data_IF_744923505657
#
_entry.id   IF_744923505657
#
_cell.length_a   1.000
_cell.length_b   1.000
_cell.length_c   1.000
_cell.angle_alpha   90.00
_cell.angle_beta   90.00
_cell.angle_gamma   90.00
#
_symmetry.space_group_name_H-M   'P 1'
#
loop_
_entity.id
_entity.type
_entity.pdbx_description
1 polymer ?
#
# COMPACT_ATOMS: atom_id res chain seq x y z
N UNK A 1 38.02 34.90 16.19
CA UNK A 1 37.22 33.99 15.95
C UNK A 1 37.58 32.99 14.89
N UNK A 2 37.38 31.70 16.00
CA UNK A 2 37.40 30.57 15.32
C UNK A 2 36.67 30.23 14.04
N UNK A 3 37.51 30.04 12.65
CA UNK A 3 36.82 30.18 11.76
C UNK A 3 36.87 28.09 11.59
N UNK A 4 35.34 28.67 11.42
CA UNK A 4 34.54 27.14 11.39
C UNK A 4 34.85 26.35 10.11
N UNK A 5 35.58 25.26 9.63
CA UNK A 5 36.04 24.61 8.19
C UNK A 5 34.56 23.39 7.99
N UNK A 6 34.32 23.43 7.20
CA UNK A 6 33.81 22.65 6.49
C UNK A 6 33.95 21.61 5.48
N UNK A 7 33.31 19.98 5.39
CA UNK A 7 33.81 19.09 4.47
C UNK A 7 32.83 18.70 3.59
N UNK A 8 33.60 19.12 2.09
CA UNK A 8 32.99 19.25 0.82
C UNK A 8 32.05 17.76 0.41
N UNK A 9 31.26 17.60 -0.44
CA UNK A 9 31.11 16.45 -1.17
C UNK A 9 32.16 15.36 -1.49
N UNK A 10 32.96 16.07 -2.37
CA UNK A 10 34.41 15.60 -2.98
C UNK A 10 35.33 14.98 -1.90
N UNK A 11 35.14 15.42 -0.66
CA UNK A 11 36.13 15.75 0.70
C UNK A 11 37.12 16.62 0.94
N UNK A 12 36.98 17.86 -0.06
CA UNK A 12 37.62 19.05 0.26
C UNK A 12 37.44 19.71 1.50
N UNK A 13 38.17 20.71 2.07
CA UNK A 13 37.79 21.17 3.39
C UNK A 13 38.05 22.75 2.90
N UNK A 14 37.29 23.55 2.93
CA UNK A 14 36.92 24.97 2.89
C UNK A 14 36.34 25.80 4.34
N UNK A 15 36.57 26.90 4.19
CA UNK A 15 35.74 28.07 5.37
C UNK A 15 34.51 28.02 5.16
N UNK A 16 33.31 28.11 6.19
CA UNK A 16 32.44 28.29 6.20
C UNK A 16 31.74 29.54 5.64
N UNK A 17 31.00 29.11 4.04
CA UNK A 17 30.44 30.46 3.70
C UNK A 17 28.88 30.54 4.10
N UNK A 18 28.96 31.36 5.20
CA UNK A 18 27.52 32.05 6.01
C UNK A 18 26.75 32.39 4.54
N UNK A 19 27.02 33.27 4.14
CA UNK A 19 26.89 34.31 2.85
C UNK A 19 25.63 33.42 1.49
N UNK A 20 26.44 32.19 1.63
CA UNK A 20 25.51 30.95 0.73
C UNK A 20 24.90 30.62 1.37
N UNK A 21 24.98 30.51 2.44
CA UNK A 21 23.65 29.86 3.46
C UNK A 21 22.39 30.66 3.40
N UNK A 22 22.78 31.82 3.90
CA UNK A 22 21.67 33.06 3.38
C UNK A 22 21.22 33.52 2.35
N UNK A 23 21.83 32.96 0.87
CA UNK A 23 21.10 33.20 0.32
C UNK A 23 20.42 32.12 -0.34
N UNK A 24 20.63 30.73 -0.02
CA UNK A 24 19.71 29.53 0.19
C UNK A 24 18.48 29.55 0.62
N UNK A 25 18.03 29.79 1.73
CA UNK A 25 17.65 30.40 2.55
C UNK A 25 16.67 30.98 2.20
N UNK A 26 17.45 32.46 2.11
CA UNK A 26 16.57 33.55 1.37
C UNK A 26 15.29 33.09 0.39
N UNK A 27 16.61 32.48 -0.63
CA UNK A 27 15.47 31.84 -1.72
C UNK A 27 14.66 31.08 -1.42
N UNK A 28 14.91 30.31 -0.28
CA UNK A 28 13.52 29.33 -0.05
C UNK A 28 12.30 29.68 0.07
N UNK A 29 12.75 31.21 1.31
CA UNK A 29 11.15 31.98 2.13
C UNK A 29 10.69 32.82 0.83
N UNK A 30 11.02 33.09 -0.45
CA UNK A 30 10.72 33.65 -1.13
C UNK A 30 8.87 33.60 -1.50
N UNK A 31 8.28 34.46 -1.57
CA UNK A 31 6.56 34.39 -1.50
C UNK A 31 5.90 33.57 -0.51
N UNK A 32 6.52 33.71 0.25
CA UNK A 32 5.82 33.03 1.78
C UNK A 32 5.61 33.87 2.80
N UNK A 33 4.87 33.73 3.56
CA UNK A 33 3.96 34.37 4.05
C UNK A 33 4.67 34.03 6.03
N UNK A 34 4.81 34.56 7.08
CA UNK A 34 5.13 34.52 8.40
C UNK A 34 6.53 33.56 8.40
N UNK A 35 7.50 33.69 7.54
CA UNK A 35 8.45 32.57 7.92
C UNK A 35 9.83 33.96 7.95
N UNK A 36 10.69 33.86 9.08
CA UNK A 36 11.63 33.95 9.33
C UNK A 36 13.47 33.27 9.25
N UNK A 37 13.92 33.98 7.51
CA UNK A 37 15.36 33.11 7.60
C UNK A 37 16.11 33.64 8.71
N UNK A 38 15.95 34.07 9.46
CA UNK A 38 17.32 34.47 10.89
C UNK A 38 16.86 33.63 11.82
N UNK A 39 15.44 33.40 12.21
CA UNK A 39 15.03 31.99 12.97
C UNK A 39 15.94 30.84 12.60
N UNK A 40 15.68 30.06 11.34
CA UNK A 40 16.15 29.46 11.08
C UNK A 40 17.58 28.92 10.90
N UNK A 41 18.25 29.97 10.63
CA UNK A 41 19.71 30.62 10.57
C UNK A 41 20.20 30.22 11.82
N UNK A 42 19.47 30.94 12.63
CA UNK A 42 19.98 30.86 14.51
C UNK A 42 19.99 29.40 15.24
N UNK A 43 19.05 28.99 14.43
CA UNK A 43 18.41 27.70 15.43
C UNK A 43 19.94 26.69 14.49
N UNK A 44 19.87 26.49 13.09
CA UNK A 44 20.76 25.88 12.88
C UNK A 44 21.98 26.09 12.86
N UNK A 45 22.96 27.10 12.92
CA UNK A 45 23.96 27.33 13.53
C UNK A 45 24.45 27.50 14.62
N UNK A 46 23.48 26.74 15.98
CA UNK A 46 23.63 26.70 17.01
C UNK A 46 24.35 25.08 16.94
N UNK A 47 24.25 24.06 15.59
CA UNK A 47 25.06 22.83 15.69
C UNK A 47 25.76 22.66 14.53
N UNK A 48 26.07 23.93 14.33
CA UNK A 48 27.31 23.74 13.49
C UNK A 48 28.37 23.26 14.38
N UNK A 49 29.70 22.83 14.09
CA UNK A 49 31.11 22.35 14.74
C UNK A 49 32.01 22.15 13.62
N UNK A 50 32.99 21.93 13.84
CA UNK A 50 34.36 21.77 13.19
C UNK A 50 34.94 21.14 11.98
N UNK A 51 34.78 20.97 10.90
CA UNK A 51 34.56 20.12 10.60
C UNK A 51 33.77 19.19 9.68
N UNK A 52 32.34 19.94 9.76
CA UNK A 52 30.82 19.91 9.39
C UNK A 52 30.95 19.21 7.86
N UNK A 53 30.15 18.18 7.62
CA UNK A 53 29.71 17.74 6.39
C UNK A 53 28.99 18.65 5.95
N UNK A 54 29.06 19.20 4.78
CA UNK A 54 27.94 20.35 3.95
C UNK A 54 26.55 19.30 3.38
N UNK A 55 26.51 17.90 3.42
CA UNK A 55 25.52 17.32 3.44
C UNK A 55 24.79 17.61 4.67
N UNK A 56 25.28 17.64 6.29
CA UNK A 56 24.80 17.88 7.36
C UNK A 56 24.40 18.81 7.65
N UNK A 57 24.64 20.23 7.29
CA UNK A 57 24.69 21.39 6.80
C UNK A 57 23.35 21.56 6.82
N UNK A 58 22.86 21.05 5.52
CA UNK A 58 22.12 21.38 4.68
C UNK A 58 20.67 20.40 5.68
N UNK A 59 21.13 19.85 5.96
CA UNK A 59 19.90 18.57 7.08
C UNK A 59 19.57 19.16 7.86
N UNK A 60 20.36 19.81 8.91
CA UNK A 60 20.35 20.61 9.58
C UNK A 60 19.40 22.26 9.83
N UNK A 61 19.52 22.80 8.13
CA UNK A 61 18.68 23.80 7.77
C UNK A 61 17.14 23.25 7.60
N UNK A 62 17.11 22.16 6.92
CA UNK A 62 16.05 21.27 6.27
C UNK A 62 15.20 21.15 7.53
N UNK A 63 16.14 20.70 8.81
CA UNK A 63 15.05 20.41 10.26
C UNK A 63 15.04 21.75 11.20
N UNK A 64 15.59 22.48 11.05
CA UNK A 64 15.15 23.79 11.78
C UNK A 64 14.30 24.64 11.30
N UNK A 65 13.94 24.86 9.66
CA UNK A 65 12.28 25.34 9.46
C UNK A 65 11.62 23.81 9.46
N UNK A 66 11.85 22.94 9.24
CA UNK A 66 10.54 22.16 9.68
C UNK A 66 9.98 22.01 10.73
N UNK A 67 11.03 22.17 12.15
CA UNK A 67 10.57 22.11 13.45
C UNK A 67 10.01 23.61 13.58
N UNK A 68 9.67 24.80 12.76
CA UNK A 68 9.14 25.80 12.92
C UNK A 68 7.98 25.91 12.17
N UNK A 69 6.93 24.61 11.88
CA UNK A 69 5.97 24.17 11.43
C UNK A 69 4.96 24.26 12.03
N UNK A 70 3.92 25.23 12.28
CA UNK A 70 2.75 25.02 13.07
C UNK A 70 1.50 25.72 12.41
N UNK A 71 0.26 25.73 13.70
CA UNK A 71 -0.94 26.36 12.70
C UNK A 71 -0.68 27.72 12.50
N UNK A 72 0.17 28.48 12.99
CA UNK A 72 0.28 29.90 13.02
C UNK A 72 1.47 30.35 12.09
N UNK A 73 2.22 29.76 11.68
CA UNK A 73 3.48 29.85 10.68
C UNK A 73 2.95 28.58 9.32
N UNK A 74 2.18 28.29 9.00
CA UNK A 74 2.15 26.82 8.03
C UNK A 74 3.11 26.94 6.80
N UNK A 75 3.57 28.06 6.53
CA UNK A 75 4.51 28.39 5.17
C UNK A 75 5.98 27.85 5.12
N UNK A 76 6.47 27.49 6.57
CA UNK A 76 7.27 26.86 7.23
C UNK A 76 7.16 25.61 6.42
N UNK A 77 6.39 24.92 6.22
CA UNK A 77 6.30 24.06 5.14
C UNK A 77 6.74 24.02 3.78
N UNK A 78 6.49 24.51 2.84
CA UNK A 78 7.01 25.13 1.91
C UNK A 78 8.49 25.53 1.80
N UNK A 79 9.34 26.71 3.09
CA UNK A 79 10.49 26.79 3.24
C UNK A 79 11.20 25.25 3.13
N UNK A 80 11.04 24.94 3.98
CA UNK A 80 11.65 23.36 4.82
C UNK A 80 11.44 22.19 3.50
N UNK A 81 10.40 22.14 2.60
CA UNK A 81 10.17 21.43 1.17
C UNK A 81 11.63 21.86 0.21
N UNK A 82 11.85 23.77 -0.08
CA UNK A 82 12.41 23.88 -1.01
C UNK A 82 13.60 23.43 -1.04
N UNK A 83 14.14 23.65 0.55
CA UNK A 83 15.39 23.39 1.15
C UNK A 83 16.12 21.78 1.08
N UNK A 84 14.82 21.13 1.35
CA UNK A 84 14.69 19.58 1.07
C UNK A 84 15.15 19.42 -0.65
N UNK A 85 13.82 20.00 -1.53
CA UNK A 85 14.40 19.41 -3.10
C UNK A 85 15.89 20.33 -3.60
N UNK A 86 15.95 21.58 -3.11
CA UNK A 86 17.59 21.78 -2.89
C UNK A 86 18.96 20.65 -2.77
N UNK A 87 18.91 20.18 -1.53
CA UNK A 87 19.41 18.94 -1.26
C UNK A 87 19.55 17.67 -1.97
N UNK A 88 18.16 17.70 -2.59
CA UNK A 88 17.73 16.51 -3.19
C UNK A 88 18.54 16.57 -4.68
N UNK A 89 18.54 17.78 -5.54
CA UNK A 89 18.52 17.81 -6.59
C UNK A 89 20.14 17.93 -6.89
N UNK A 90 21.26 18.69 -5.29
CA UNK A 90 22.47 18.33 -5.39
C UNK A 90 22.59 16.77 -4.84
N UNK A 91 22.25 16.19 -4.26
CA UNK A 91 22.24 14.54 -4.19
C UNK A 91 22.17 13.99 -5.99
N UNK A 92 21.50 13.65 -5.92
CA UNK A 92 21.18 13.33 -7.65
C UNK A 92 21.81 13.47 -8.57
N UNK A 93 22.37 14.74 -9.26
CA UNK A 93 22.73 15.54 -10.38
C UNK A 93 23.73 15.95 -9.71
N UNK A 94 24.68 16.55 -8.60
CA UNK A 94 25.74 17.47 -8.15
C UNK A 94 25.55 18.33 -8.09
N UNK A 95 24.49 19.38 -9.27
CA UNK A 95 24.46 20.34 -8.78
C UNK A 95 22.31 20.71 -8.91
N UNK A 96 22.32 21.85 -8.75
CA UNK A 96 20.82 22.38 -8.38
C UNK A 96 20.21 22.34 -9.76
N UNK A 97 20.50 22.65 -11.04
CA UNK A 97 19.95 22.27 -12.68
C UNK A 97 19.64 20.80 -12.70
N UNK A 98 18.69 20.36 -13.03
CA UNK A 98 18.76 18.77 -13.82
C UNK A 98 19.17 18.66 -15.15
N UNK A 99 19.56 17.86 -15.17
CA UNK A 99 20.13 17.75 -16.46
C UNK A 99 19.19 17.09 -17.76
N UNK A 100 19.69 17.20 -19.06
CA UNK A 100 18.39 17.31 -20.28
C UNK A 100 17.58 15.57 -19.64
N UNK A 101 16.46 15.36 -20.56
CA UNK A 101 15.96 14.25 -20.18
C UNK A 101 16.49 13.26 -20.69
N UNK A 102 16.91 12.97 -21.74
CA UNK A 102 17.17 11.83 -22.54
C UNK A 102 19.06 11.17 -22.09
N UNK A 103 19.63 12.39 -22.15
CA UNK A 103 21.02 12.35 -20.93
C UNK A 103 20.80 11.58 -19.54
N UNK A 104 19.63 11.42 -18.77
CA UNK A 104 19.14 11.30 -17.33
C UNK A 104 19.14 9.84 -17.72
N UNK A 105 18.12 9.90 -18.20
CA UNK A 105 17.15 8.06 -18.83
C UNK A 105 18.93 7.16 -19.27
N UNK A 106 19.50 7.76 -20.58
CA UNK A 106 20.62 7.19 -20.84
C UNK A 106 21.79 6.96 -19.60
N UNK A 107 21.89 7.44 -18.93
CA UNK A 107 22.81 7.23 -17.84
C UNK A 107 21.74 6.33 -16.91
N UNK A 108 20.59 6.56 -16.64
CA UNK A 108 19.81 5.50 -15.65
C UNK A 108 19.88 4.34 -15.68
N UNK A 109 19.36 4.22 -17.27
CA UNK A 109 19.72 2.70 -18.17
C UNK A 109 20.75 2.04 -17.90
N UNK A 110 22.00 2.80 -18.00
CA UNK A 110 23.35 2.34 -18.13
C UNK A 110 23.35 1.38 -16.61
N UNK A 111 23.02 2.55 -16.02
CA UNK A 111 23.07 1.70 -14.33
C UNK A 111 21.65 0.97 -13.93
N UNK A 112 21.07 0.27 -15.10
CA UNK A 112 19.93 -0.66 -14.71
C UNK A 112 19.19 -0.30 -13.92
N UNK A 113 18.87 1.14 -13.70
CA UNK A 113 17.80 1.37 -12.55
C UNK A 113 16.69 1.70 -13.47
N UNK A 114 16.86 2.38 -14.44
CA UNK A 114 16.03 2.84 -15.76
C UNK A 114 15.71 1.86 -16.57
N UNK A 115 14.34 1.39 -17.24
CA UNK A 115 14.09 0.70 -17.80
C UNK A 115 14.57 1.08 -19.57
N UNK A 116 15.25 -0.18 -20.46
CA UNK A 116 16.05 0.19 -21.43
C UNK A 116 15.08 0.46 -22.44
N UNK A 117 13.58 0.01 -22.21
CA UNK A 117 12.75 -0.18 -23.80
C UNK A 117 12.36 1.69 -23.62
N UNK A 118 12.15 2.51 -22.58
CA UNK A 118 12.35 3.60 -22.95
C UNK A 118 13.04 4.85 -23.88
N UNK A 119 14.38 3.99 -24.02
CA UNK A 119 15.09 4.43 -24.94
C UNK A 119 15.25 3.92 -26.66
N UNK A 120 14.02 2.90 -26.61
CA UNK A 120 13.68 1.84 -28.02
C UNK A 120 11.98 2.67 -27.97
N UNK A 121 11.51 3.04 -27.14
CA UNK A 121 10.42 3.60 -27.76
C UNK A 121 9.78 4.93 -28.51
N UNK A 122 11.26 5.76 -27.92
CA UNK A 122 11.17 7.04 -28.14
C UNK A 122 12.37 7.88 -28.68
N UNK A 123 12.22 8.34 -30.11
CA UNK A 123 13.72 8.97 -30.69
C UNK A 123 14.06 9.85 -29.59
N UNK A 124 15.30 10.47 -30.00
CA UNK A 124 15.75 11.81 -29.54
C UNK A 124 14.48 13.32 -29.52
N UNK A 125 14.47 13.40 -31.08
CA UNK A 125 13.72 14.18 -31.30
C UNK A 125 12.19 14.72 -30.45
N UNK A 126 12.21 13.12 -29.96
CA UNK A 126 10.80 12.94 -28.79
C UNK A 126 11.04 12.84 -27.57
N UNK A 127 12.81 12.55 -27.32
CA UNK A 127 12.97 13.02 -25.75
C UNK A 127 13.29 15.15 -25.93
N UNK A 128 13.45 15.33 -27.10
CA UNK A 128 13.50 16.91 -26.71
C UNK A 128 11.77 17.57 -26.48
N UNK A 129 11.05 17.11 -27.59
CA UNK A 129 10.14 17.06 -26.96
C UNK A 129 8.85 17.53 -25.52
N UNK A 130 9.83 15.93 -25.00
CA UNK A 130 9.30 15.51 -23.78
C UNK A 130 9.83 16.32 -22.85
N UNK A 131 11.33 16.77 -23.00
CA UNK A 131 12.57 17.77 -22.24
C UNK A 131 11.24 19.24 -22.11
N UNK A 132 10.76 19.19 -23.14
CA UNK A 132 10.02 20.83 -23.34
C UNK A 132 8.98 20.61 -22.28
N UNK A 133 8.17 19.83 -21.87
CA UNK A 133 6.93 19.50 -21.17
C UNK A 133 7.29 20.26 -20.23
N UNK A 134 8.82 19.21 -19.51
CA UNK A 134 9.18 19.84 -18.10
C UNK A 134 9.12 21.18 -17.66
N UNK A 135 8.30 21.09 -16.65
CA UNK A 135 8.59 22.13 -15.54
C UNK A 135 8.85 21.92 -13.96
N UNK A 136 10.51 22.11 -13.79
CA UNK A 136 11.38 21.89 -12.43
C UNK A 136 10.41 22.87 -11.10
N UNK A 137 10.33 23.63 -11.43
CA UNK A 137 9.78 25.00 -10.88
C UNK A 137 8.68 24.34 -10.03
N UNK A 138 7.55 23.39 -10.68
CA UNK A 138 6.85 22.79 -9.79
C UNK A 138 7.03 21.69 -8.55
N UNK A 139 8.48 21.39 -8.69
CA UNK A 139 9.45 20.65 -7.53
C UNK A 139 9.09 21.96 -6.31
N UNK A 140 8.68 23.15 -6.31
CA UNK A 140 8.25 24.07 -5.70
C UNK A 140 7.38 24.30 -4.77
N UNK A 141 6.12 23.30 -5.23
CA UNK A 141 5.02 23.47 -5.05
C UNK A 141 4.59 22.46 -3.85
N UNK A 142 5.66 21.58 -3.71
CA UNK A 142 5.79 20.50 -2.37
C UNK A 142 5.51 20.90 -0.94
N UNK A 143 5.43 20.04 0.02
CA UNK A 143 4.79 20.56 1.40
C UNK A 143 6.09 19.63 1.65
N UNK A 144 6.57 19.78 2.51
CA UNK A 144 7.84 19.07 3.12
C UNK A 144 7.70 17.43 3.95
N UNK A 145 6.34 17.54 4.23
CA UNK A 145 6.23 15.95 4.48
C UNK A 145 5.74 15.43 2.78
N UNK A 146 5.39 16.06 2.10
CA UNK A 146 5.86 15.25 0.82
C UNK A 146 7.10 15.07 -0.47
N UNK A 147 7.52 16.07 -0.12
CA UNK A 147 9.06 15.44 0.03
C UNK A 147 9.61 14.57 0.84
N UNK A 148 8.77 14.20 1.57
CA UNK A 148 9.68 13.07 2.79
C UNK A 148 9.11 11.97 2.10
N UNK A 149 7.79 11.79 1.32
CA UNK A 149 7.38 10.60 0.81
C UNK A 149 8.37 10.32 -0.36
N UNK A 150 8.46 11.61 -0.89
CA UNK A 150 9.43 11.47 -2.30
C UNK A 150 10.83 11.00 -2.02
N UNK A 151 11.37 11.32 -1.37
CA UNK A 151 12.41 10.76 -0.59
C UNK A 151 12.44 9.34 -0.12
N UNK A 152 11.49 9.05 0.84
CA UNK A 152 11.35 8.29 1.58
C UNK A 152 11.01 6.83 0.48
N UNK A 153 10.34 7.09 -0.54
CA UNK A 153 9.71 6.17 -1.06
C UNK A 153 9.51 6.08 -2.50
N UNK A 154 9.57 7.44 -3.24
CA UNK A 154 9.43 7.25 -4.66
C UNK A 154 10.32 7.21 -5.53
N UNK A 155 11.37 8.29 -4.95
CA UNK A 155 12.62 8.44 -5.73
C UNK A 155 13.26 7.26 -6.05
N UNK A 156 13.57 7.02 -6.91
CA UNK A 156 14.63 5.57 -7.72
C UNK A 156 15.78 5.80 -6.96
N UNK A 157 16.71 5.37 -5.54
CA UNK A 157 17.33 5.43 -5.54
C UNK A 157 18.06 3.81 -4.89
N UNK A 158 19.17 3.82 -4.06
CA UNK A 158 19.83 2.78 -3.80
C UNK A 158 19.70 2.77 -2.26
N UNK A 159 18.80 1.79 -2.06
CA UNK A 159 18.29 1.84 -0.43
C UNK A 159 19.25 0.90 0.90
N UNK A 160 20.38 0.54 0.42
CA UNK A 160 21.64 1.01 1.04
C UNK A 160 22.24 2.01 1.33
N UNK A 161 22.50 2.39 0.42
CA UNK A 161 23.49 3.28 0.30
C UNK A 161 22.67 4.52 0.96
N UNK A 162 21.48 4.77 0.15
CA UNK A 162 21.13 6.35 0.35
C UNK A 162 20.90 6.80 -0.38
N UNK A 163 21.52 6.52 -1.82
CA UNK A 163 21.57 7.19 -2.67
C UNK A 163 20.34 7.88 -3.60
N UNK A 164 20.22 9.08 -4.01
CA UNK A 164 18.75 8.92 -4.70
C UNK A 164 19.27 9.20 -6.29
N UNK A 165 18.50 9.04 -7.43
CA UNK A 165 19.31 9.15 -8.51
C UNK A 165 18.05 10.26 -9.26
N UNK A 166 17.23 10.76 -8.97
CA UNK A 166 16.47 11.43 -9.76
C UNK A 166 15.83 12.57 -9.49
N UNK A 167 14.96 13.35 -9.70
CA UNK A 167 13.96 14.47 -9.00
C UNK A 167 12.25 14.27 -9.58
N UNK A 168 11.58 14.65 -8.32
CA UNK A 168 9.83 14.42 -8.94
C UNK A 168 9.85 15.41 -10.43
N UNK A 169 9.84 16.00 -11.31
CA UNK A 169 9.29 16.12 -12.28
C UNK A 169 9.60 14.80 -13.32
N UNK A 170 11.30 14.21 -13.51
CA UNK A 170 11.48 12.90 -14.08
C UNK A 170 10.20 12.19 -13.33
N UNK A 171 10.18 11.72 -12.84
CA UNK A 171 9.06 11.05 -11.88
C UNK A 171 7.64 11.10 -12.92
N UNK A 172 7.31 11.61 -13.13
CA UNK A 172 6.13 12.13 -13.11
C UNK A 172 5.57 12.09 -14.65
N UNK A 173 7.13 12.89 -15.43
CA UNK A 173 6.85 12.55 -17.13
C UNK A 173 7.22 11.40 -17.53
N UNK A 174 8.29 10.76 -16.78
CA UNK A 174 8.71 9.36 -17.42
C UNK A 174 7.31 8.36 -17.18
N UNK A 175 6.51 8.46 -15.90
CA UNK A 175 5.63 7.79 -15.65
C UNK A 175 4.84 7.92 -16.77
N UNK A 176 4.11 9.18 -17.02
CA UNK A 176 3.49 9.13 -18.06
C UNK A 176 3.92 8.57 -19.46
N UNK A 177 5.27 9.08 -19.85
CA UNK A 177 6.23 8.13 -21.22
C UNK A 177 5.71 6.76 -21.10
N UNK A 178 5.98 6.07 -19.79
CA UNK A 178 5.56 4.73 -19.66
C UNK A 178 4.03 4.20 -20.01
N UNK A 179 3.78 4.53 -19.38
CA UNK A 179 2.03 4.30 -19.79
C UNK A 179 1.43 4.89 -20.72
N UNK A 180 1.97 5.81 -21.83
CA UNK A 180 1.25 5.72 -23.26
C UNK A 180 2.54 5.69 -24.16
N UNK A 181 3.43 4.54 -23.84
CA UNK A 181 4.51 4.47 -24.59
C UNK A 181 4.00 3.61 -25.99
N UNK A 182 3.17 2.77 -26.03
CA UNK A 182 2.30 2.13 -26.54
C UNK A 182 1.05 2.94 -27.62
N UNK A 183 1.11 4.06 -27.79
CA UNK A 183 0.00 4.45 -28.19
C UNK A 183 0.48 5.36 -29.76
N UNK A 184 -0.71 5.22 -30.68
CA UNK A 184 -0.40 5.88 -32.02
C UNK A 184 0.51 7.28 -31.84
N UNK A 185 1.72 7.74 -32.62
CA UNK A 185 2.71 8.70 -32.82
C UNK A 185 1.96 9.93 -32.91
N UNK A 186 0.99 10.21 -33.28
CA UNK A 186 0.04 11.02 -33.80
C UNK A 186 -0.50 11.99 -32.38
N UNK A 187 -0.49 11.02 -31.89
CA UNK A 187 -1.21 11.26 -30.39
C UNK A 187 -0.75 11.00 -28.70
N UNK A 188 0.37 10.32 -29.21
CA UNK A 188 0.98 9.74 -27.44
C UNK A 188 1.31 10.86 -26.95
N UNK A 189 1.94 12.07 -27.44
CA UNK A 189 3.10 12.89 -26.79
C UNK A 189 2.16 13.97 -25.98
N UNK A 190 0.62 14.27 -26.90
CA UNK A 190 -0.15 14.96 -26.26
C UNK A 190 -1.06 14.01 -25.26
N UNK A 191 -1.24 12.95 -25.05
CA UNK A 191 -1.41 12.26 -23.99
C UNK A 191 -0.11 12.88 -23.03
N UNK A 192 0.86 12.20 -23.21
CA UNK A 192 2.19 12.34 -22.09
C UNK A 192 1.86 13.67 -21.26
N UNK A 193 1.77 14.57 -22.23
CA UNK A 193 1.78 16.05 -22.19
C UNK A 193 0.60 16.22 -20.95
N UNK A 194 -0.63 16.40 -21.66
CA UNK A 194 -2.09 16.08 -20.75
C UNK A 194 -1.82 15.31 -19.06
N UNK A 195 -1.44 14.19 -19.20
CA UNK A 195 -0.92 13.17 -18.68
C UNK A 195 -0.59 13.67 -17.06
N UNK A 196 1.01 14.39 -17.27
CA UNK A 196 1.82 14.71 -16.85
C UNK A 196 2.04 16.36 -16.18
N UNK A 197 0.75 17.29 -16.89
CA UNK A 197 0.48 18.09 -16.48
C UNK A 197 -0.81 17.76 -14.99
N UNK A 198 -1.52 16.50 -15.30
CA UNK A 198 -2.64 16.60 -14.45
C UNK A 198 -2.11 15.93 -13.08
N UNK A 199 -0.54 15.38 -12.97
CA UNK A 199 0.17 14.68 -12.27
C UNK A 199 0.43 15.65 -11.02
N UNK A 200 1.71 16.11 -11.76
CA UNK A 200 2.44 17.55 -11.29
C UNK A 200 1.66 18.36 -10.82
N UNK A 201 0.54 19.04 -11.09
CA UNK A 201 -0.30 19.83 -10.67
C UNK A 201 -1.17 19.27 -9.71
N UNK A 202 -1.24 17.82 -9.14
CA UNK A 202 -1.64 17.76 -8.27
C UNK A 202 -2.82 17.41 -8.58
N UNK A 203 -3.70 17.47 -10.01
CA UNK A 203 -5.11 17.05 -9.98
C UNK A 203 -5.64 15.18 -9.82
N UNK A 204 -4.36 14.87 -10.47
CA UNK A 204 -4.74 12.97 -10.06
C UNK A 204 -3.40 12.55 -9.48
N UNK A 205 -3.61 11.45 -8.33
CA UNK A 205 -3.09 11.30 -7.22
C UNK A 205 -2.78 9.56 -8.12
N UNK A 206 -1.47 9.33 -7.78
CA UNK A 206 -1.23 7.72 -8.40
C UNK A 206 -0.59 6.90 -7.30
N UNK A 207 -0.93 5.65 -6.85
CA UNK A 207 -0.29 4.70 -5.83
C UNK A 207 1.29 4.65 -5.96
N UNK A 208 1.55 4.24 -4.62
CA UNK A 208 3.19 3.89 -4.30
C UNK A 208 3.98 3.26 -5.61
N UNK A 209 2.89 1.88 -6.07
CA UNK A 209 4.18 1.20 -6.78
C UNK A 209 4.04 1.81 -8.03
N UNK A 210 3.46 2.44 -8.66
CA UNK A 210 2.92 3.30 -10.00
C UNK A 210 4.44 4.11 -9.70
N UNK A 211 4.02 5.31 -8.63
CA UNK A 211 5.28 5.83 -8.41
C UNK A 211 6.70 5.94 -8.36
N UNK A 212 6.64 4.70 -7.80
CA UNK A 212 8.03 3.84 -7.41
C UNK A 212 8.89 3.08 -8.05
N UNK A 213 7.68 2.86 -9.28
CA UNK A 213 7.75 1.48 -9.93
C UNK A 213 8.17 1.80 -11.69
N UNK A 214 7.00 2.18 -12.41
CA UNK A 214 6.84 2.23 -13.36
C UNK A 214 7.67 2.54 -14.89
N UNK A 215 8.93 3.05 -14.51
CA UNK A 215 10.18 3.84 -15.27
C UNK A 215 11.30 2.65 -15.21
N UNK A 216 11.57 1.80 -13.82
CA UNK A 216 12.18 0.90 -13.79
C UNK A 216 11.77 -0.64 -14.38
N UNK A 217 13.07 -1.53 -14.46
CA UNK A 217 12.33 -2.89 -15.07
C UNK A 217 11.73 -3.48 -13.98
N UNK A 218 10.66 -3.50 -13.06
CA UNK A 218 10.06 -3.76 -12.45
C UNK A 218 8.80 -3.81 -12.98
N UNK A 219 7.91 -4.83 -13.32
CA UNK A 219 6.32 -4.97 -14.28
C UNK A 219 5.29 -5.31 -13.17
N UNK A 220 5.64 -5.02 -12.01
CA UNK A 220 4.11 -5.10 -10.42
C UNK A 220 3.89 -3.81 -10.09
N UNK A 221 2.66 -3.40 -10.14
CA UNK A 221 2.51 -1.83 -10.29
C UNK A 221 0.69 -2.31 -9.35
N UNK A 222 0.78 -3.69 -9.27
CA UNK A 222 -0.84 -3.71 -8.37
C UNK A 222 -0.92 -3.28 -7.04
N UNK A 223 -1.66 -2.24 -6.78
CA UNK A 223 -1.45 -2.39 -5.27
C UNK A 223 -2.19 -3.39 -4.03
N UNK A 224 -3.02 -3.83 -4.77
CA UNK A 224 -3.88 -5.01 -3.90
C UNK A 224 -3.82 -5.98 -4.66
N UNK A 225 -3.71 -7.41 -3.86
CA UNK A 225 -3.97 -8.59 -4.59
C UNK A 225 -5.39 -9.29 -3.53
N UNK A 226 -6.13 -10.01 -3.97
CA UNK A 226 -7.33 -10.42 -3.19
C UNK A 226 -7.11 -12.22 -3.89
N UNK A 227 -6.50 -13.39 -2.88
CA UNK A 227 -6.63 -14.42 -3.29
C UNK A 227 -7.25 -14.89 -2.15
N UNK A 228 -8.27 -16.12 -3.01
CA UNK A 228 -9.07 -17.03 -2.06
C UNK A 228 -8.45 -18.70 -1.65
N UNK A 229 -8.35 -18.71 -0.71
CA UNK A 229 -7.95 -19.77 -0.32
C UNK A 229 -9.34 -21.07 -0.40
N UNK A 230 -9.22 -22.44 -1.15
CA UNK A 230 -10.25 -23.55 -1.06
C UNK A 230 -10.05 -24.22 0.27
N UNK A 231 -10.55 -24.98 0.56
CA UNK A 231 -10.38 -26.23 1.28
C UNK A 231 -9.68 -27.41 1.19
N UNK A 232 -8.23 -26.84 0.89
CA UNK A 232 -7.02 -28.04 0.63
C UNK A 232 -5.77 -28.13 0.82
N UNK A 233 -5.18 -29.24 1.31
CA UNK A 233 -3.65 -28.87 1.48
C UNK A 233 -2.93 -27.89 -0.28
N UNK A 234 -3.62 -28.48 -1.26
CA UNK A 234 -2.92 -27.78 -2.40
C UNK A 234 -3.19 -26.34 -2.00
N UNK A 235 -4.41 -26.13 -2.30
CA UNK A 235 -5.25 -24.56 -2.27
C UNK A 235 -4.50 -23.69 -1.04
N UNK A 236 -3.97 -24.06 0.36
CA UNK A 236 -3.66 -23.34 1.26
C UNK A 236 -2.04 -23.27 0.68
N UNK A 237 -1.09 -24.35 0.06
CA UNK A 237 0.33 -23.93 -0.53
C UNK A 237 0.44 -22.72 -1.19
N UNK A 238 -0.86 -23.09 -2.33
CA UNK A 238 -0.81 -22.26 -3.77
C UNK A 238 -0.91 -20.79 -3.13
N UNK A 239 -1.94 -20.44 -2.20
CA UNK A 239 -2.14 -19.27 -1.46
C UNK A 239 -0.89 -18.69 -0.84
N UNK A 240 -0.27 -19.40 -0.30
CA UNK A 240 0.55 -19.39 1.01
C UNK A 240 1.96 -18.84 -0.27
N UNK A 241 2.15 -19.67 -1.55
CA UNK A 241 2.98 -18.90 -2.08
C UNK A 241 2.64 -18.08 -3.03
N UNK A 242 1.91 -17.68 -3.56
CA UNK A 242 1.43 -16.26 -4.28
C UNK A 242 1.75 -15.27 -3.37
N UNK A 243 1.29 -15.38 -2.03
CA UNK A 243 1.27 -14.34 -1.08
C UNK A 243 2.78 -13.95 -1.06
N UNK A 244 3.77 -14.72 -0.63
CA UNK A 244 5.14 -14.68 -0.58
C UNK A 244 5.84 -13.90 -2.63
N UNK A 245 5.31 -14.23 -3.58
CA UNK A 245 5.28 -14.02 -4.54
C UNK A 245 4.87 -12.16 -4.21
N UNK A 246 3.88 -11.69 -3.62
CA UNK A 246 3.21 -10.51 -4.30
C UNK A 246 3.62 -9.84 -3.53
N UNK A 247 3.79 -10.15 -2.03
CA UNK A 247 4.34 -9.30 -0.76
C UNK A 247 6.07 -9.11 -1.14
N UNK A 248 6.76 -9.66 -1.84
CA UNK A 248 8.11 -9.23 -2.26
C UNK A 248 7.81 -8.19 -3.47
N UNK A 249 7.38 -8.10 -4.23
CA UNK A 249 6.29 -6.97 -4.93
C UNK A 249 5.82 -5.77 -4.62
N UNK A 250 5.69 -5.88 -3.27
CA UNK A 250 5.05 -4.67 -3.03
C UNK A 250 3.41 -3.95 -3.02
N UNK A 251 2.56 -5.78 -3.12
CA UNK A 251 1.33 -5.80 -2.84
C UNK A 251 0.92 -5.78 -1.34
N UNK A 252 0.12 -5.45 -1.29
CA UNK A 252 -0.91 -5.48 0.47
C UNK A 252 -2.02 -6.49 -0.10
N UNK A 253 -2.00 -7.38 0.81
CA UNK A 253 -3.21 -8.32 0.56
C UNK A 253 -4.72 -8.90 1.18
N UNK A 254 -5.33 -9.43 0.75
CA UNK A 254 -6.72 -10.05 1.27
C UNK A 254 -7.01 -10.98 0.58
N UNK A 255 -6.97 -12.42 2.02
CA UNK A 255 -7.08 -13.65 2.10
C UNK A 255 -8.48 -14.12 2.41
N UNK A 256 -8.94 -14.56 1.94
CA UNK A 256 -10.47 -15.35 1.76
C UNK A 256 -10.11 -16.85 1.90
N UNK A 257 -10.15 -16.83 3.60
CA UNK A 257 -9.95 -18.31 4.15
C UNK A 257 -10.92 -18.75 5.23
N UNK A 258 -12.06 -18.46 4.67
CA UNK A 258 -13.49 -18.49 5.20
C UNK A 258 -13.92 -20.26 5.08
N UNK A 259 -13.29 -20.80 3.74
CA UNK A 259 -13.89 -21.92 3.26
C UNK A 259 -12.82 -22.98 4.29
N UNK A 260 -11.80 -23.07 4.86
CA UNK A 260 -11.25 -24.00 5.19
C UNK A 260 -11.68 -24.31 6.39
N UNK A 261 -12.21 -25.60 6.42
CA UNK A 261 -12.68 -26.31 7.77
C UNK A 261 -12.41 -26.44 9.06
N UNK A 262 -13.18 -26.58 9.65
CA UNK A 262 -13.46 -26.25 11.09
C UNK A 262 -12.08 -27.15 12.27
N UNK A 263 -11.66 -27.11 13.16
CA UNK A 263 -11.00 -28.26 13.67
C UNK A 263 -11.68 -29.05 14.31
N UNK A 264 -10.93 -30.11 14.26
CA UNK A 264 -11.77 -31.73 14.82
C UNK A 264 -12.76 -32.32 13.49
N UNK A 265 -13.07 -31.66 12.37
CA UNK A 265 -13.38 -32.24 11.26
C UNK A 265 -12.74 -33.18 10.68
N UNK A 266 -13.45 -34.28 9.79
CA UNK A 266 -12.94 -35.57 9.52
C UNK A 266 -11.97 -35.31 8.40
N UNK A 267 -10.51 -35.73 8.38
CA UNK A 267 -10.11 -36.16 6.90
C UNK A 267 -9.94 -37.17 6.79
N UNK A 268 -10.05 -37.39 5.19
CA UNK A 268 -10.12 -38.99 4.52
C UNK A 268 -11.03 -40.09 4.98
N UNK A 269 -12.21 -39.36 5.36
CA UNK A 269 -13.23 -40.44 6.28
C UNK A 269 -12.68 -40.88 7.59
N UNK A 270 -12.05 -39.61 8.13
CA UNK A 270 -11.81 -40.39 9.33
C UNK A 270 -10.31 -41.01 10.26
N UNK A 271 -9.11 -41.33 9.00
CA UNK A 271 -7.97 -41.19 9.18
C UNK A 271 -7.56 -40.40 9.97
N UNK A 272 -7.58 -38.83 10.38
CA UNK A 272 -6.95 -37.62 10.88
C UNK A 272 -7.85 -36.91 10.98
N UNK A 273 -7.79 -35.88 12.21
CA UNK A 273 -8.41 -34.64 12.80
C UNK A 273 -8.11 -33.56 12.03
N UNK A 274 -8.81 -32.68 11.66
CA UNK A 274 -8.39 -31.28 11.31
C UNK A 274 -7.96 -30.48 12.36
N UNK A 275 -6.82 -29.71 12.39
CA UNK A 275 -6.36 -29.11 13.16
C UNK A 275 -6.68 -27.71 13.52
N UNK A 276 -7.68 -27.16 12.39
CA UNK A 276 -8.48 -25.74 12.03
C UNK A 276 -7.97 -24.71 11.49
N UNK A 277 -8.32 -23.38 11.88
CA UNK A 277 -7.61 -22.84 10.93
C UNK A 277 -6.71 -21.89 11.51
N UNK A 278 -6.05 -22.04 12.58
CA UNK A 278 -5.17 -21.34 13.09
C UNK A 278 -4.05 -21.37 13.17
N UNK A 279 -3.67 -22.79 12.85
CA UNK A 279 -2.52 -23.41 12.16
C UNK A 279 -1.96 -22.59 10.42
N UNK A 280 -3.23 -22.31 10.22
CA UNK A 280 -2.65 -21.70 8.74
C UNK A 280 -2.86 -20.57 8.40
N UNK A 281 -3.74 -19.90 9.53
CA UNK A 281 -3.42 -18.50 9.49
C UNK A 281 -2.45 -18.57 9.69
N UNK A 282 -1.29 -18.52 10.80
CA UNK A 282 0.03 -18.44 11.31
C UNK A 282 0.53 -18.85 10.32
N UNK A 283 0.48 -19.32 9.31
CA UNK A 283 1.02 -20.09 8.05
C UNK A 283 1.23 -19.06 7.29
N UNK A 284 0.32 -18.60 7.18
CA UNK A 284 0.02 -16.96 6.08
C UNK A 284 0.38 -15.56 6.68
N UNK A 285 0.30 -16.09 8.02
CA UNK A 285 1.04 -14.83 8.82
C UNK A 285 2.94 -14.45 8.25
N UNK A 286 3.31 -15.92 8.44
CA UNK A 286 4.24 -16.16 8.26
C UNK A 286 5.21 -15.87 6.31
N UNK A 287 4.05 -16.27 5.72
CA UNK A 287 4.10 -15.89 4.44
C UNK A 287 4.17 -14.37 4.13
N UNK A 288 3.01 -13.44 4.99
CA UNK A 288 2.84 -12.03 4.56
C UNK A 288 4.49 -11.35 5.43
N UNK A 289 4.78 -12.01 5.96
CA UNK A 289 6.02 -11.64 6.54
C UNK A 289 7.56 -12.08 6.26
N UNK A 290 7.58 -12.53 5.10
CA UNK A 290 8.47 -13.40 4.67
C UNK A 290 9.40 -12.47 4.25
N UNK A 291 8.84 -11.32 3.61
CA UNK A 291 9.52 -10.44 3.15
C UNK A 291 9.38 -8.78 3.27
N UNK A 292 9.94 -7.45 2.99
CA UNK A 292 9.23 -6.42 2.95
C UNK A 292 8.82 -6.10 1.48
N UNK A 293 7.88 -4.93 1.20
CA UNK A 293 7.17 -4.89 0.36
C UNK A 293 7.90 -4.08 -0.50
N UNK A 294 8.93 -4.88 -1.54
CA UNK A 294 10.42 -4.50 -2.35
C UNK A 294 10.71 -3.07 -1.92
N UNK A 295 11.22 -3.45 -0.34
CA UNK A 295 12.49 -2.54 0.79
C UNK A 295 11.59 -1.12 1.21
N UNK A 296 10.61 -1.13 1.04
CA UNK A 296 9.60 0.13 1.13
C UNK A 296 8.68 -0.08 2.67
N UNK A 297 8.16 -0.95 2.66
CA UNK A 297 7.16 -1.21 3.94
C UNK A 297 7.21 -2.81 4.52
N UNK A 298 6.61 -2.92 5.49
CA UNK A 298 6.51 -4.17 6.13
C UNK A 298 5.40 -5.21 5.32
N UNK A 299 5.38 -6.08 4.72
CA UNK A 299 4.21 -6.69 4.16
C UNK A 299 3.02 -6.84 5.49
N UNK A 300 1.59 -6.69 4.83
CA UNK A 300 0.59 -6.74 5.51
C UNK A 300 -0.92 -7.25 4.63
N UNK A 301 -1.46 -8.00 5.51
CA UNK A 301 -2.91 -8.81 5.10
C UNK A 301 -4.00 -8.48 6.15
N UNK A 302 -5.14 -8.73 5.79
CA UNK A 302 -6.35 -8.74 6.31
C UNK A 302 -7.28 -10.27 5.73
N UNK A 303 -7.10 -11.17 6.59
CA UNK A 303 -8.00 -12.23 6.48
C UNK A 303 -9.51 -12.29 6.75
N UNK A 304 -9.88 -12.82 5.45
CA UNK A 304 -11.93 -12.83 5.77
C UNK A 304 -12.25 -14.09 6.09
N UNK A 305 -13.96 -14.30 6.70
CA UNK A 305 -14.02 -15.35 6.97
C UNK A 305 -15.34 -14.98 7.38
N UNK A 306 -16.92 -16.18 7.51
CA UNK A 306 -17.96 -15.92 7.84
C UNK A 306 -18.43 -15.69 9.54
N UNK A 307 -19.17 -14.72 10.03
CA UNK A 307 -19.53 -14.64 11.54
C UNK A 307 -19.98 -16.16 11.97
N UNK A 308 -20.66 -16.93 10.89
CA UNK A 308 -21.32 -18.18 11.30
C UNK A 308 -19.95 -19.34 11.26
N UNK A 309 -19.14 -19.05 10.97
CA UNK A 309 -17.34 -20.10 10.95
C UNK A 309 -17.88 -20.64 12.27
N UNK A 310 -17.51 -22.22 12.41
CA UNK A 310 -17.65 -22.95 13.59
C UNK A 310 -16.48 -22.27 14.17
N UNK A 311 -15.10 -22.18 14.37
CA UNK A 311 -14.19 -21.25 15.07
C UNK A 311 -13.99 -19.51 15.49
N UNK A 312 -15.54 -19.40 15.01
CA UNK A 312 -15.80 -17.80 14.89
C UNK A 312 -15.26 -17.25 16.28
N UNK A 313 -15.46 -17.70 17.29
CA UNK A 313 -15.14 -17.15 18.62
C UNK A 313 -13.38 -17.14 18.77
N UNK A 314 -13.06 -18.17 18.11
CA UNK A 314 -11.66 -18.23 18.79
C UNK A 314 -10.93 -17.04 17.47
N UNK A 315 -11.69 -17.02 16.29
CA UNK A 315 -10.73 -16.29 15.39
C UNK A 315 -10.98 -14.88 15.55
N UNK A 316 -12.22 -14.68 16.31
CA UNK A 316 -12.07 -12.80 16.58
C UNK A 316 -11.37 -12.66 17.83
N UNK A 317 -10.58 -13.13 18.23
CA UNK A 317 -9.67 -12.73 19.72
C UNK A 317 -8.19 -12.86 18.71
N UNK A 318 -7.53 -13.50 17.82
CA UNK A 318 -6.36 -13.78 17.42
C UNK A 318 -5.43 -12.32 17.17
N UNK A 319 -6.19 -11.48 17.59
CA UNK A 319 -5.17 -10.33 17.62
C UNK A 319 -5.28 -9.60 19.11
N UNK A 320 -6.21 -10.63 19.97
CA UNK A 320 -6.21 -9.97 21.27
C UNK A 320 -4.23 -10.09 21.89
N UNK A 321 -3.68 -9.03 22.75
CA UNK A 321 -2.62 -9.10 23.44
C UNK A 321 -2.55 -9.87 24.75
N UNK A 322 -3.55 -10.81 25.42
CA UNK A 322 -3.98 -11.54 26.11
C UNK A 322 -4.34 -12.95 25.46
N UNK A 323 -3.42 -14.05 26.11
CA UNK A 323 -3.57 -15.37 25.29
C UNK A 323 -2.00 -16.46 25.48
N UNK A 324 -2.31 -17.51 25.06
CA UNK A 324 -0.93 -18.08 24.75
C UNK A 324 -0.59 -18.04 23.26
N UNK A 325 0.08 -18.13 22.74
CA UNK A 325 1.17 -18.01 21.27
C UNK A 325 0.15 -18.70 20.53
N UNK A 326 0.03 -20.15 20.64
CA UNK A 326 -1.08 -21.22 20.25
C UNK A 326 -2.29 -20.69 19.58
N UNK A 327 -3.06 -19.86 20.28
CA UNK A 327 -3.92 -19.57 19.93
C UNK A 327 -4.05 -18.27 19.52
N UNK A 328 -3.29 -16.98 18.60
CA UNK A 328 -2.86 -16.05 18.11
C UNK A 328 -2.24 -15.48 17.43
N UNK A 329 -2.46 -14.84 16.42
CA UNK A 329 -2.30 -14.59 15.06
C UNK A 329 -2.25 -13.11 14.95
N UNK A 330 -1.44 -12.04 15.71
CA UNK A 330 -1.69 -10.81 15.88
C UNK A 330 -1.13 -9.89 14.65
N UNK A 331 -0.05 -10.45 14.07
CA UNK A 331 0.53 -9.51 12.61
C UNK A 331 -0.52 -9.53 11.45
N UNK A 332 -1.48 -10.12 11.25
CA UNK A 332 -2.53 -10.10 10.41
C UNK A 332 -3.78 -9.20 11.13
N UNK A 333 -4.57 -8.55 10.11
CA UNK A 333 -5.85 -7.98 10.57
C UNK A 333 -7.00 -8.89 10.03
N UNK A 334 -8.28 -8.88 10.62
CA UNK A 334 -9.77 -9.45 10.20
C UNK A 334 -10.55 -9.01 9.73
N UNK A 335 -11.04 -9.66 8.84
CA UNK A 335 -12.34 -8.83 7.78
C UNK A 335 -14.00 -9.96 8.15
N UNK A 336 -14.84 -9.93 9.06
CA UNK A 336 -15.81 -10.66 9.47
C UNK A 336 -16.68 -10.19 8.72
N UNK A 337 -17.19 -11.28 8.10
CA UNK A 337 -18.26 -11.28 6.99
C UNK A 337 -19.52 -11.72 7.42
N UNK A 338 -20.79 -10.64 7.49
CA UNK A 338 -21.88 -10.30 8.04
C UNK A 338 -23.07 -10.61 6.55
N UNK A 339 -24.26 -11.20 6.93
CA UNK A 339 -25.16 -10.61 6.07
C UNK A 339 -26.53 -10.34 6.83
N UNK A 340 -27.79 -9.99 6.23
CA UNK A 340 -28.73 -9.66 6.83
C UNK A 340 -29.45 -10.74 7.55
N UNK A 341 -29.37 -11.94 7.69
CA UNK A 341 -30.09 -13.28 8.53
C UNK A 341 -29.30 -12.73 10.15
N UNK A 342 -27.96 -12.74 9.72
CA UNK A 342 -27.33 -12.17 11.20
C UNK A 342 -27.57 -11.26 11.77
N UNK A 343 -27.86 -10.31 11.68
CA UNK A 343 -27.81 -9.02 12.15
C UNK A 343 -30.05 -9.15 12.36
N UNK A 344 -30.28 -9.91 11.84
CA UNK A 344 -31.93 -10.15 11.85
C UNK A 344 -31.98 -10.91 13.42
N UNK A 345 -31.19 -12.10 13.66
CA UNK A 345 -30.87 -12.77 14.57
C UNK A 345 -30.52 -12.03 16.10
N UNK A 346 -29.69 -10.86 15.82
CA UNK A 346 -29.72 -9.96 16.61
C UNK A 346 -30.33 -9.42 17.16
N UNK A 347 -31.10 -8.31 16.23
CA UNK A 347 -32.31 -7.91 16.55
C UNK A 347 -33.36 -8.38 16.84
N UNK A 348 -33.46 -9.97 16.46
CA UNK A 348 -34.77 -10.53 17.18
C UNK A 348 -34.66 -11.12 18.90
N UNK A 349 -33.23 -10.84 19.23
CA UNK A 349 -33.09 -11.82 20.36
C UNK A 349 -32.66 -13.03 20.35
N UNK A 350 -32.12 -13.55 18.99
CA UNK A 350 -32.26 -15.13 18.63
C UNK A 350 -31.10 -15.25 19.11
N UNK A 351 -30.65 -16.82 18.25
CA UNK A 351 -29.41 -17.43 18.49
C UNK A 351 -28.73 -17.39 16.97
N UNK A 352 -27.39 -17.41 16.70
CA UNK A 352 -26.69 -18.34 15.71
C UNK A 352 -26.26 -18.90 15.62
N UNK A 353 -26.18 -19.91 14.68
CA UNK A 353 -25.72 -21.66 14.64
C UNK A 353 -24.52 -21.24 14.01
N UNK A 354 -23.33 -22.28 14.85
CA UNK A 354 -22.13 -22.00 13.55
C UNK A 354 -21.92 -23.21 13.26
N UNK A 355 -21.07 -23.30 12.14
CA UNK A 355 -21.07 -23.97 10.87
C UNK A 355 -19.49 -24.28 10.75
N UNK A 356 -19.44 -25.76 10.31
CA UNK A 356 -18.12 -26.10 9.45
C UNK A 356 -18.43 -25.94 7.97
N UNK A 357 -17.79 -25.09 7.28
CA UNK A 357 -17.90 -24.85 5.77
C UNK A 357 -18.43 -26.26 5.09
N UNK A 358 -17.51 -26.84 5.50
CA UNK A 358 -17.19 -28.37 5.44
C UNK A 358 -18.31 -29.26 5.18
N UNK A 359 -19.53 -29.20 5.92
CA UNK A 359 -20.54 -29.76 7.04
C UNK A 359 -21.63 -29.63 6.62
N UNK A 360 -21.69 -28.17 5.73
CA UNK A 360 -23.10 -27.46 5.33
C UNK A 360 -23.19 -27.27 3.78
N UNK A 361 -23.43 -28.31 2.73
CA UNK A 361 -22.80 -28.04 1.13
C UNK A 361 -23.78 -26.82 0.53
N UNK A 362 -23.17 -26.11 -0.20
CA UNK A 362 -24.03 -24.86 -1.13
C UNK A 362 -24.15 -23.43 0.18
N UNK A 363 -24.25 -24.02 1.14
CA UNK A 363 -24.01 -22.40 2.61
C UNK A 363 -23.73 -21.70 2.10
N UNK A 364 -21.99 -21.92 2.06
CA UNK A 364 -21.12 -21.16 2.30
C UNK A 364 -20.90 -20.12 0.61
N UNK A 365 -21.83 -20.78 -0.51
CA UNK A 365 -21.89 -20.03 -1.58
C UNK A 365 -23.05 -19.07 -2.01
N UNK A 366 -23.63 -19.67 -1.34
CA UNK A 366 -25.28 -19.02 -1.01
C UNK A 366 -25.07 -17.98 0.03
N UNK A 367 -24.17 -17.57 0.93
CA UNK A 367 -24.19 -16.85 2.00
C UNK A 367 -23.71 -15.54 1.72
N UNK A 368 -23.06 -15.65 0.20
CA UNK A 368 -22.88 -14.60 -0.77
C UNK A 368 -23.76 -13.68 -1.89
N UNK A 369 -24.10 -15.28 -2.61
CA UNK A 369 -24.36 -14.96 -3.83
C UNK A 369 -25.92 -15.10 -3.76
N UNK A 370 -26.90 -15.46 -2.96
CA UNK A 370 -28.41 -15.96 -3.01
C UNK A 370 -28.96 -16.14 -1.74
N UNK A 371 -29.50 -15.28 -1.04
CA UNK A 371 -29.41 -14.67 0.30
C UNK A 371 -30.86 -15.31 1.02
N UNK A 372 -31.98 -15.48 -0.07
CA UNK A 372 -33.68 -16.13 0.37
C UNK A 372 -32.78 -18.05 -0.17
N UNK A 373 -31.97 -18.47 -0.94
CA UNK A 373 -31.26 -19.71 -0.41
C UNK A 373 -30.43 -20.19 0.74
N UNK A 374 -29.58 -18.86 1.34
CA UNK A 374 -28.80 -18.65 2.08
C UNK A 374 -30.01 -18.99 3.69
N UNK A 375 -31.01 -18.51 3.49
CA UNK A 375 -32.16 -18.41 4.63
C UNK A 375 -32.49 -19.85 4.65
N UNK A 376 -33.06 -20.41 3.83
CA UNK A 376 -33.44 -21.68 3.34
C UNK A 376 -32.59 -22.49 4.07
N UNK A 377 -30.90 -22.64 3.69
CA UNK A 377 -30.20 -23.75 4.01
C UNK A 377 -29.92 -23.66 5.69
N UNK A 378 -29.47 -22.67 5.63
CA UNK A 378 -28.97 -22.24 7.34
C UNK A 378 -30.26 -22.60 8.27
N UNK A 379 -31.96 -22.66 7.81
CA UNK A 379 -32.38 -22.89 9.20
C UNK A 379 -32.66 -24.30 8.78
N UNK A 380 -32.53 -25.41 7.17
CA UNK A 380 -32.54 -26.72 7.41
C UNK A 380 -31.88 -27.33 8.23
N UNK A 381 -30.23 -26.74 7.92
CA UNK A 381 -29.04 -27.20 8.91
C UNK A 381 -29.45 -27.16 10.34
N UNK A 382 -29.45 -25.97 10.84
CA UNK A 382 -30.03 -25.66 12.24
C UNK A 382 -31.12 -26.99 12.49
N UNK A 383 -32.10 -27.39 11.88
CA UNK A 383 -32.67 -28.32 12.44
C UNK A 383 -32.27 -29.70 11.84
N UNK A 384 -31.13 -30.39 11.70
CA UNK A 384 -30.79 -31.67 11.13
C UNK A 384 -29.43 -31.95 12.46
N UNK A 385 -30.43 -32.62 13.03
CA UNK A 385 -29.38 -32.74 14.48
C UNK A 385 -27.57 -33.97 13.80
N UNK A 386 -27.99 -34.06 12.38
CA UNK A 386 -26.86 -35.27 11.88
C UNK A 386 -25.71 -34.26 11.95
N UNK A 387 -25.96 -32.89 12.00
CA UNK A 387 -24.76 -31.85 11.43
C UNK A 387 -24.11 -31.41 12.55
N UNK A 388 -22.81 -31.26 12.70
CA UNK A 388 -21.73 -30.93 13.42
C UNK A 388 -21.73 -29.49 13.40
N UNK A 389 -22.49 -28.92 15.06
CA UNK A 389 -22.87 -27.30 15.06
C UNK A 389 -22.43 -26.59 16.72
N UNK A 390 -22.60 -25.96 16.29
CA UNK A 390 -22.84 -24.85 18.03
C UNK A 390 -23.54 -23.76 17.88
N UNK A 391 -24.29 -23.34 19.13
CA UNK A 391 -25.00 -22.19 18.81
C UNK A 391 -25.17 -21.54 20.42
N UNK A 392 -25.20 -20.04 19.47
CA UNK A 392 -24.33 -19.36 20.16
C UNK A 392 -25.53 -17.86 20.54
N UNK A 393 -25.80 -17.27 21.31
CA UNK A 393 -26.54 -15.78 21.79
C UNK A 393 -26.15 -14.85 20.41
N UNK A 394 -27.03 -14.68 19.21
CA UNK A 394 -26.72 -13.45 18.73
C UNK A 394 -25.65 -12.09 19.26
N UNK A 395 -26.33 -11.69 20.19
CA UNK A 395 -25.79 -10.64 21.18
C UNK A 395 -24.49 -11.01 22.17
N UNK A 396 -24.18 -12.11 22.61
CA UNK A 396 -22.91 -12.38 22.93
C UNK A 396 -21.67 -12.45 21.85
N UNK A 397 -22.39 -13.17 20.73
CA UNK A 397 -21.36 -12.72 19.45
C UNK A 397 -21.20 -12.00 19.31
N UNK A 398 -22.14 -10.76 18.65
CA UNK A 398 -21.98 -9.45 18.53
C UNK A 398 -21.26 -8.63 19.22
N UNK A 399 -21.17 -8.94 20.71
CA UNK A 399 -20.45 -8.12 21.59
C UNK A 399 -18.92 -8.35 21.83
N UNK A 400 -18.92 -10.08 21.39
CA UNK A 400 -17.61 -10.50 21.54
C UNK A 400 -16.65 -9.44 19.97
N UNK A 401 -17.28 -9.36 18.97
CA UNK A 401 -16.80 -8.89 17.45
C UNK A 401 -16.59 -7.50 17.73
N UNK A 402 -17.64 -6.31 18.36
CA UNK A 402 -17.38 -5.08 18.89
C UNK A 402 -16.24 -5.18 19.79
N UNK A 403 -16.55 -5.63 20.46
CA UNK A 403 -15.14 -5.94 22.03
C UNK A 403 -13.85 -5.95 21.61
N UNK A 404 -13.13 -6.53 20.20
CA UNK A 404 -12.08 -7.01 19.83
C UNK A 404 -12.17 -5.99 18.38
N UNK A 405 -13.03 -5.34 17.95
CA UNK A 405 -13.01 -4.56 17.24
C UNK A 405 -12.71 -3.27 17.66
N UNK A 406 -13.22 -2.57 18.66
CA UNK A 406 -13.06 -1.67 19.73
C UNK A 406 -11.69 -2.03 20.19
N UNK A 407 -11.19 -2.46 20.42
CA UNK A 407 -9.93 -2.99 21.51
C UNK A 407 -8.52 -2.63 20.53
N UNK A 408 -8.27 -3.11 19.41
CA UNK A 408 -7.86 -3.63 18.11
C UNK A 408 -7.61 -2.45 17.20
N UNK A 409 -8.88 -2.30 17.20
CA UNK A 409 -9.28 -0.90 15.34
C UNK A 409 -9.17 -1.70 14.17
N UNK A 410 -8.80 -3.10 14.47
CA UNK A 410 -8.42 -3.87 13.71
C UNK A 410 -9.09 -4.99 13.14
N UNK A 411 -10.38 -5.02 13.30
CA UNK A 411 -11.25 -6.18 13.11
C UNK A 411 -11.88 -5.50 12.76
N UNK A 412 -12.34 -6.13 11.23
CA UNK A 412 -13.38 -4.99 10.16
C UNK A 412 -14.30 -6.06 9.99
N UNK A 413 -15.03 -5.54 8.97
CA UNK A 413 -16.78 -5.79 8.99
C UNK A 413 -17.40 -5.84 7.54
N UNK A 414 -17.51 -7.02 6.86
CA UNK A 414 -18.17 -6.67 5.60
C UNK A 414 -19.40 -7.31 5.37
N UNK A 415 -20.34 -6.74 5.08
CA UNK A 415 -21.67 -6.48 4.92
C UNK A 415 -21.81 -7.58 3.14
N UNK A 416 -21.70 -8.87 3.04
CA UNK A 416 -21.61 -9.91 2.05
C UNK A 416 -23.06 -9.37 0.69
N UNK A 417 -24.23 -9.40 1.84
CA UNK A 417 -25.28 -9.51 1.06
C UNK A 417 -25.19 -8.06 0.21
N UNK A 418 -24.68 -6.59 0.71
CA UNK A 418 -24.49 -4.91 0.09
C UNK A 418 -23.69 -5.98 -0.96
N UNK A 419 -22.51 -6.28 -0.84
CA UNK A 419 -21.05 -6.50 -1.88
C UNK A 419 -21.71 -7.22 -3.16
N UNK A 420 -22.88 -7.96 -2.96
CA UNK A 420 -23.60 -8.43 -3.77
C UNK A 420 -24.94 -8.00 -4.68
N UNK A 421 -25.24 -7.49 -3.85
CA UNK A 421 -26.70 -6.82 -4.43
C UNK A 421 -26.51 -5.90 -4.96
N UNK A 422 -25.62 -5.33 -4.68
CA UNK A 422 -25.07 -3.55 -4.98
C UNK A 422 -23.74 -3.58 -5.57
N UNK A 423 -23.86 -4.71 -6.69
CA UNK A 423 -22.38 -4.92 -6.90
C UNK A 423 -22.37 -4.71 -8.81
N UNK A 424 -21.15 -4.31 -9.62
CA UNK A 424 -21.04 -4.31 -11.12
C UNK A 424 -20.86 -6.27 -11.82
N UNK A 425 -21.20 -6.98 -10.60
CA UNK A 425 -20.90 -8.22 -10.75
C UNK A 425 -21.71 -9.16 -10.47
N UNK A 426 -22.38 -9.99 -11.48
CA UNK A 426 -23.71 -11.20 -11.01
C UNK A 426 -23.10 -11.69 -10.28
N UNK A 427 -23.83 -12.08 -9.26
CA UNK A 427 -23.23 -12.88 -8.17
C UNK A 427 -23.23 -14.56 -8.55
N UNK A 428 -24.18 -14.63 -9.39
CA UNK A 428 -24.34 -16.19 -9.72
C UNK A 428 -23.05 -16.67 -10.78
N UNK A 429 -22.26 -15.78 -11.30
CA UNK A 429 -21.77 -15.95 -11.94
C UNK A 429 -19.80 -15.38 -11.40
N UNK A 430 -19.76 -14.56 -10.62
CA UNK A 430 -18.93 -13.74 -10.32
C UNK A 430 -19.13 -13.13 -9.13
N UNK A 431 -19.46 -13.79 -8.24
CA UNK A 431 -19.60 -13.21 -6.85
C UNK A 431 -18.74 -12.96 -6.20
N UNK A 432 -18.68 -11.94 -5.41
CA UNK A 432 -17.72 -11.19 -4.30
C UNK A 432 -17.63 -12.10 -2.97
N UNK A 433 -16.50 -12.25 -2.83
CA UNK A 433 -16.64 -13.02 -1.62
C UNK A 433 -15.37 -12.63 -0.37
N UNK A 434 -15.18 -11.60 -0.56
CA UNK A 434 -13.99 -10.74 0.56
C UNK A 434 -13.67 -9.34 0.27
N UNK A 435 -12.88 -8.76 0.79
CA UNK A 435 -12.17 -7.76 -0.03
C UNK A 435 -10.46 -7.63 0.22
N UNK A 436 -10.08 -6.68 -0.17
CA UNK A 436 -8.21 -6.61 -0.17
C UNK A 436 -7.76 -6.03 1.77
N UNK A 437 -7.17 -5.69 1.82
CA UNK A 437 -5.93 -5.30 2.83
C UNK A 437 -6.81 -4.07 3.50
N UNK A 438 -7.67 -3.09 2.82
CA UNK A 438 -8.00 -1.90 3.42
C UNK A 438 -9.57 -1.64 3.23
N UNK A 439 -10.15 -2.72 3.28
CA UNK A 439 -11.68 -2.64 2.86
C UNK A 439 -12.48 -1.91 1.94
N UNK A 440 -11.55 -1.37 1.29
CA UNK A 440 -12.04 -0.51 -0.40
C UNK A 440 -12.31 -1.11 -1.37
N UNK A 441 -11.82 -2.64 -1.78
CA UNK A 441 -11.77 -3.29 -3.22
C UNK A 441 -12.10 -4.71 -3.08
N UNK A 442 -13.48 -4.63 -3.82
CA UNK A 442 -14.71 -5.65 -3.64
C UNK A 442 -15.05 -6.30 -5.76
N UNK A 443 -14.05 -7.45 -5.16
CA UNK A 443 -13.53 -8.27 -6.78
C UNK A 443 -14.09 -9.75 -6.78
N UNK A 444 -14.24 -10.37 -7.72
CA UNK A 444 -14.57 -11.63 -8.03
C UNK A 444 -13.01 -12.23 -7.59
N UNK A 445 -12.89 -13.52 -6.79
CA UNK A 445 -12.07 -14.38 -6.67
C UNK A 445 -12.08 -16.11 -6.91
N UNK A 446 -10.98 -17.14 -7.66
CA UNK A 446 -11.71 -18.41 -7.43
C UNK A 446 -9.91 -18.89 -7.02
N UNK A 447 -10.46 -20.00 -5.77
CA UNK A 447 -9.56 -20.44 -5.12
C UNK A 447 -8.11 -21.38 -6.44
N UNK A 448 -6.94 -21.06 -6.19
CA UNK A 448 -6.02 -21.73 -6.47
C UNK A 448 -5.36 -23.43 -6.31
N UNK A 449 -5.87 -24.48 -7.30
CA UNK A 449 -4.94 -25.40 -6.77
C UNK A 449 -3.63 -25.88 -6.84
N UNK A 450 -2.85 -25.18 -7.58
CA UNK A 450 -1.43 -24.79 -7.30
C UNK A 450 -1.16 -23.48 -7.54
N UNK A 451 0.30 -22.74 -7.78
CA UNK A 451 0.42 -21.38 -7.76
C UNK A 451 0.55 -20.94 -9.32
N UNK A 452 0.32 -21.99 -10.83
CA UNK A 452 0.68 -22.01 -11.78
C UNK A 452 -0.78 -22.35 -12.33
N UNK A 453 -2.19 -22.61 -11.60
CA UNK A 453 -3.53 -22.94 -11.95
C UNK A 453 -4.05 -21.73 -12.51
N UNK A 454 -3.91 -21.95 -14.01
CA UNK A 454 -4.75 -21.60 -14.75
C UNK A 454 -6.11 -21.10 -14.37
N UNK A 455 -6.73 -21.94 -14.40
CA UNK A 455 -8.15 -22.10 -13.80
C UNK A 455 -8.84 -21.41 -12.56
N UNK A 456 -7.76 -20.49 -11.56
CA UNK A 456 -7.58 -19.70 -10.41
C UNK A 456 -7.72 -18.73 -10.66
N UNK A 457 -8.18 -17.55 -9.78
CA UNK A 457 -8.55 -16.19 -10.24
C UNK A 457 -7.99 -15.52 -8.90
N UNK A 458 -6.80 -14.92 -8.85
CA UNK A 458 -6.63 -13.61 -8.32
C UNK A 458 -7.10 -12.16 -8.88
N UNK A 459 -7.92 -11.70 -7.67
CA UNK A 459 -7.63 -10.15 -8.71
C UNK A 459 -7.15 -8.86 -7.94
N UNK A 460 -6.67 -7.92 -8.86
CA UNK A 460 -5.78 -7.45 -8.92
C UNK A 460 -6.21 -5.93 -9.03
N UNK A 461 -5.88 -5.21 -7.74
CA UNK A 461 -6.17 -3.91 -8.07
C UNK A 461 -4.87 -2.57 -8.35
N UNK A 462 -5.43 -1.80 -9.92
CA UNK A 462 -4.79 -1.05 -9.43
C UNK A 462 -5.30 1.04 -9.10
N UNK A 463 -4.98 1.62 -8.93
CA UNK A 463 -5.99 2.56 -8.22
C UNK A 463 -5.61 3.71 -9.06
N UNK A 464 -6.15 4.82 -8.71
CA UNK A 464 -5.78 5.94 -9.08
C UNK A 464 -6.71 7.27 -8.10
N UNK A 465 -6.46 8.57 -7.90
CA UNK A 465 -7.45 9.51 -7.32
C UNK A 465 -7.67 10.50 -7.85
N UNK A 466 -8.83 11.41 -7.89
CA UNK A 466 -9.24 12.79 -7.71
C UNK A 466 -8.88 13.58 -7.08
N UNK A 467 -8.23 14.45 -7.05
CA UNK A 467 -8.06 15.93 -5.56
C UNK A 467 -8.97 16.49 -6.40
N UNK A 468 -10.05 16.57 -5.06
CA UNK A 468 -10.91 17.65 -5.69
C UNK A 468 -11.00 18.54 -5.02
N UNK A 469 -9.82 19.02 -4.11
CA UNK A 469 -9.22 20.30 -4.35
C UNK A 469 -8.17 21.00 -4.86
N UNK A 470 -8.25 20.19 -6.13
CA UNK A 470 -7.74 21.13 -7.30
C UNK A 470 -8.48 20.90 -8.59
N UNK A 471 -9.49 20.14 -8.59
CA UNK A 471 -10.42 20.79 -9.40
C UNK A 471 -10.92 21.42 -9.90
#
# INVERSE_FOLDING_TARGET
MTTLTVTKRNGKTEEINLEKIHKVVTWAAEGLDNVSVSQVELKAHIQFFEGIKTTDIHETLIKSAADLISEETPDYQYMAARLAIFHLRKKAFGEYEPPHLLAHVQNLVEQKRYDAEILSSYSPEEFDQLNSFLDHNRDMNFSYAAVKQLEGKYLVQNRVTGEIYESPQFIYLLVAACLFADYDTSIRLDYIRRFYDAVSNFKISLPTPIMAGIRTPTRQFSSCVLIECGDSLDSINATSSAIVKYVSQRAGIGINAGAIRALGSAIRGGEAFHTGCIPFYKHFQTAVKSCSQGGVRGGAATVFYPIWHLEVESLLVLKNNRGVEENRVRHLDYGVQFNRLMYQRLISGGNITLFSPSDVPGLYDAFFADQEKFERLYVQYEADDSIRKQTIKASELFTLFASERASTGRIYLQNVDHCNTHSPFDPAVAPVKQSNLCLEIALPTKPLKHIYDESGEIALCTLSAFNLGSL
#
